data_IF_985702333503
#
_entry.id   IF_985702333503
#
_cell.length_a   1.000
_cell.length_b   1.000
_cell.length_c   1.000
_cell.angle_alpha   90.00
_cell.angle_beta   90.00
_cell.angle_gamma   90.00
#
_symmetry.space_group_name_H-M   'P 1'
#
loop_
_entity.id
_entity.type
_entity.pdbx_description
1 polymer ?
#
# COMPACT_ATOMS: atom_id res chain seq x y z
N UNK A 1 44.35 1.20 -31.35
CA UNK A 1 42.88 1.72 -32.10
C UNK A 1 41.45 1.51 -30.51
N UNK A 2 41.67 2.95 -30.15
CA UNK A 2 40.61 3.78 -30.08
C UNK A 2 39.39 2.99 -28.61
N UNK A 3 39.44 3.52 -27.27
CA UNK A 3 38.65 3.61 -26.60
C UNK A 3 37.64 4.27 -27.13
N UNK A 4 36.03 3.75 -26.81
CA UNK A 4 35.11 4.87 -27.57
C UNK A 4 34.29 4.99 -25.76
N UNK A 5 34.55 6.12 -24.77
CA UNK A 5 33.71 6.28 -24.12
C UNK A 5 31.90 6.36 -23.72
N UNK A 6 31.92 6.01 -22.97
CA UNK A 6 30.66 6.23 -22.29
C UNK A 6 30.26 6.90 -21.10
N UNK A 7 30.48 8.56 -21.73
CA UNK A 7 30.32 9.67 -20.97
C UNK A 7 28.87 9.37 -20.92
N UNK A 8 28.20 9.15 -20.60
CA UNK A 8 26.62 9.06 -20.16
C UNK A 8 26.41 9.72 -19.07
N UNK A 9 25.99 11.32 -18.64
CA UNK A 9 25.63 11.91 -17.62
C UNK A 9 24.83 11.60 -16.51
N UNK A 10 25.42 10.59 -15.69
CA UNK A 10 24.76 9.70 -14.35
C UNK A 10 25.00 11.27 -13.96
N UNK A 11 23.75 12.20 -14.14
CA UNK A 11 23.62 13.06 -12.09
C UNK A 11 22.89 12.48 -11.53
N UNK A 12 23.68 12.31 -10.51
CA UNK A 12 23.18 11.58 -9.61
C UNK A 12 22.42 12.52 -8.48
N UNK A 13 21.02 11.86 -9.02
CA UNK A 13 20.01 12.74 -8.83
C UNK A 13 20.04 12.43 -6.83
N UNK A 14 20.18 13.72 -6.32
CA UNK A 14 20.57 14.01 -5.06
C UNK A 14 19.00 13.13 -4.51
N UNK A 15 19.23 12.46 -3.56
CA UNK A 15 18.11 11.78 -2.73
C UNK A 15 17.10 13.07 -2.15
N UNK A 16 15.87 13.28 -2.27
CA UNK A 16 14.88 14.28 -1.60
C UNK A 16 15.04 13.81 -0.22
N UNK A 17 14.00 14.57 0.40
CA UNK A 17 13.28 14.16 2.07
C UNK A 17 12.07 13.34 1.24
N UNK A 18 11.67 12.46 2.41
CA UNK A 18 10.47 11.45 2.10
C UNK A 18 8.86 12.86 1.88
N UNK A 19 8.26 11.95 0.83
CA UNK A 19 6.75 12.82 0.90
C UNK A 19 6.00 11.82 1.49
N UNK A 20 6.03 10.72 1.48
CA UNK A 20 5.32 9.61 2.28
C UNK A 20 5.42 8.59 3.29
N UNK A 21 4.79 8.44 4.68
CA UNK A 21 5.25 7.60 5.48
C UNK A 21 3.85 6.78 5.97
N UNK A 22 4.40 5.63 6.21
CA UNK A 22 3.11 5.05 7.13
C UNK A 22 3.42 4.39 8.42
N UNK A 23 2.82 4.85 9.48
CA UNK A 23 3.18 4.73 10.65
C UNK A 23 2.54 3.67 11.35
N UNK A 24 2.81 2.49 11.65
CA UNK A 24 2.58 1.59 12.16
C UNK A 24 2.47 2.11 13.45
N UNK A 25 1.68 1.59 14.26
CA UNK A 25 1.56 2.81 15.52
C UNK A 25 1.63 1.70 16.99
N UNK A 26 1.26 -0.10 16.53
CA UNK A 26 1.41 -1.22 17.42
C UNK A 26 1.05 -2.03 16.58
N UNK A 27 1.54 -3.76 16.81
CA UNK A 27 1.09 -5.08 16.12
C UNK A 27 -0.08 -5.64 17.22
N UNK A 28 -0.90 -5.05 18.46
CA UNK A 28 -1.69 -5.70 18.67
C UNK A 28 -3.15 -5.31 18.05
N UNK A 29 -3.75 -6.58 18.07
CA UNK A 29 -5.26 -6.73 17.13
C UNK A 29 -6.42 -7.49 17.54
N UNK A 30 -7.34 -6.87 17.14
CA UNK A 30 -8.54 -8.08 18.16
C UNK A 30 -8.77 -8.85 16.61
N UNK A 31 -9.04 -8.58 15.65
CA UNK A 31 -8.78 -9.19 15.00
C UNK A 31 -8.50 -10.73 14.45
N UNK A 32 -8.58 -11.89 13.79
CA UNK A 32 -8.12 -13.11 13.98
C UNK A 32 -8.17 -13.66 12.33
N UNK A 33 -7.89 -12.74 11.36
CA UNK A 33 -7.33 -12.79 10.33
C UNK A 33 -6.62 -13.92 9.39
N UNK A 34 -7.79 -14.42 8.52
CA UNK A 34 -6.29 -15.49 7.80
C UNK A 34 -5.36 -15.57 7.10
N UNK A 35 -5.13 -13.65 6.94
CA UNK A 35 -4.37 -13.93 5.73
C UNK A 35 -3.18 -12.72 6.45
N UNK A 36 -3.13 -12.28 7.80
CA UNK A 36 -2.45 -11.72 8.47
C UNK A 36 -2.37 -12.33 10.06
N UNK A 37 -1.05 -12.82 10.62
CA UNK A 37 -1.10 -13.23 12.08
C UNK A 37 -0.12 -12.32 12.84
N UNK A 38 -0.45 -10.95 12.44
CA UNK A 38 0.12 -9.78 13.55
C UNK A 38 -0.27 -10.26 14.62
N UNK A 39 -1.64 -10.12 14.90
CA UNK A 39 -2.62 -10.44 16.25
C UNK A 39 -2.36 -11.60 17.24
N UNK A 40 -0.93 -12.54 16.67
CA UNK A 40 -0.19 -13.62 17.47
C UNK A 40 0.65 -12.74 17.94
N UNK A 41 1.16 -11.54 17.33
CA UNK A 41 2.77 -11.43 17.54
C UNK A 41 2.49 -9.71 18.41
N UNK A 42 1.26 -9.71 19.39
CA UNK A 42 0.99 -8.38 20.00
C UNK A 42 2.79 -7.52 20.34
N UNK A 43 2.56 -6.63 20.05
CA UNK A 43 3.67 -5.15 20.96
C UNK A 43 3.02 -4.97 22.39
N UNK A 44 3.82 -4.33 23.15
CA UNK A 44 3.85 -4.18 24.73
C UNK A 44 3.46 -3.04 24.33
N UNK A 45 2.56 -2.34 25.26
CA UNK A 45 2.33 -1.26 24.68
C UNK A 45 2.77 0.30 25.67
N UNK A 46 4.63 -0.51 26.30
CA UNK A 46 5.44 0.57 26.84
C UNK A 46 6.50 0.21 26.25
N UNK A 47 6.56 -0.19 25.20
CA UNK A 47 7.21 -0.52 23.73
C UNK A 47 6.82 0.44 22.84
N UNK A 48 5.61 1.05 22.54
CA UNK A 48 5.17 1.45 21.33
C UNK A 48 5.90 2.41 21.43
N UNK A 49 5.58 3.37 20.29
CA UNK A 49 6.05 5.02 19.52
C UNK A 49 4.96 5.69 20.18
N UNK A 50 5.17 6.75 21.01
CA UNK A 50 4.61 7.96 21.44
C UNK A 50 4.39 8.62 20.62
N UNK A 51 3.13 9.63 20.64
CA UNK A 51 3.22 11.27 19.99
C UNK A 51 4.43 11.84 20.04
N UNK A 52 4.57 12.14 20.97
CA UNK A 52 6.41 12.99 21.00
C UNK A 52 7.37 12.82 20.25
N UNK A 53 7.46 11.31 19.70
CA UNK A 53 8.16 10.31 19.28
C UNK A 53 8.29 10.94 17.63
N UNK A 54 6.89 10.76 17.21
CA UNK A 54 6.55 11.32 16.06
C UNK A 54 6.97 12.86 15.51
N UNK A 55 7.12 13.31 16.53
CA UNK A 55 7.58 14.63 16.73
C UNK A 55 8.99 14.91 15.27
N UNK A 56 9.85 14.55 15.33
CA UNK A 56 11.04 13.92 14.53
C UNK A 56 10.65 14.14 12.72
N UNK A 57 9.62 13.09 13.01
CA UNK A 57 9.37 13.32 11.34
C UNK A 57 9.36 14.50 10.47
N UNK A 58 9.55 14.21 8.97
CA UNK A 58 9.99 15.51 8.26
C UNK A 58 8.44 15.92 7.95
N UNK A 59 8.48 17.10 7.40
CA UNK A 59 7.16 17.24 6.48
C UNK A 59 6.83 16.77 5.12
N UNK A 60 5.61 16.89 5.20
CA UNK A 60 5.09 15.16 4.21
C UNK A 60 4.11 15.73 3.40
N UNK A 61 3.80 15.10 2.30
CA UNK A 61 2.33 15.73 1.50
C UNK A 61 1.45 13.61 2.28
N UNK A 62 1.78 12.86 2.58
CA UNK A 62 0.62 11.98 3.44
C UNK A 62 0.88 10.93 4.20
N UNK A 63 0.29 10.71 4.98
CA UNK A 63 0.91 9.64 6.26
C UNK A 63 -0.64 9.25 5.95
N UNK A 64 -0.21 7.69 6.50
CA UNK A 64 -0.94 6.64 6.46
C UNK A 64 -0.42 6.00 8.24
N UNK A 65 -1.59 6.17 9.20
CA UNK A 65 -1.48 5.65 10.62
C UNK A 65 -2.02 3.95 10.49
N UNK A 66 -1.54 2.88 10.62
CA UNK A 66 -1.58 1.58 10.55
C UNK A 66 -1.14 0.77 11.79
N UNK A 67 -1.06 -0.47 11.88
CA UNK A 67 -0.44 -1.68 12.78
C UNK A 67 -1.45 -1.82 13.50
N UNK A 68 -1.66 -3.61 13.87
CA UNK A 68 -2.46 -4.07 14.45
C UNK A 68 -3.73 -3.60 13.70
N UNK A 69 -4.71 -2.67 15.07
CA UNK A 69 -5.23 -2.09 14.65
C UNK A 69 -5.16 -0.85 15.51
N UNK A 70 -4.79 0.18 14.63
CA UNK A 70 -4.82 1.76 15.55
C UNK A 70 -5.66 2.16 16.62
N UNK A 71 -6.67 1.66 16.26
CA UNK A 71 -8.29 2.03 17.21
C UNK A 71 -8.06 1.22 18.39
N UNK A 72 -7.13 0.77 18.70
CA UNK A 72 -6.89 -0.18 20.27
C UNK A 72 -6.22 0.73 21.21
N UNK A 73 -5.51 1.91 20.26
CA UNK A 73 -4.49 2.47 21.16
C UNK A 73 -5.29 3.84 22.04
N UNK A 74 -4.92 4.42 23.35
CA UNK A 74 -6.21 5.29 23.65
C UNK A 74 -5.52 6.26 23.53
N UNK A 75 -4.21 6.97 23.01
CA UNK A 75 -3.32 7.67 22.74
C UNK A 75 -3.40 7.87 20.97
N UNK A 76 -4.26 7.47 20.32
CA UNK A 76 -4.36 7.64 18.88
C UNK A 76 -4.66 8.84 18.55
N UNK A 77 -5.68 9.69 19.16
CA UNK A 77 -5.86 11.18 18.97
C UNK A 77 -4.79 11.87 19.20
N UNK A 78 -3.94 11.49 19.92
CA UNK A 78 -2.55 12.18 20.26
C UNK A 78 -1.53 12.11 19.23
N UNK A 79 -1.32 11.03 18.94
CA UNK A 79 -0.28 10.63 17.43
C UNK A 79 -1.22 11.42 16.17
N UNK A 80 -2.51 11.20 16.05
CA UNK A 80 -2.88 11.83 15.15
C UNK A 80 -2.89 13.25 14.81
N UNK A 81 -2.92 13.85 15.97
CA UNK A 81 -2.03 15.77 16.39
C UNK A 81 -1.30 16.23 16.35
N UNK A 82 0.17 15.00 16.45
CA UNK A 82 1.36 15.15 16.23
C UNK A 82 1.46 15.31 14.43
N UNK A 83 0.94 14.04 13.47
CA UNK A 83 0.64 13.92 12.44
C UNK A 83 0.05 14.77 11.51
N UNK A 84 -0.55 15.69 12.09
CA UNK A 84 -1.26 16.78 11.06
C UNK A 84 -0.10 17.68 11.47
N UNK A 85 0.86 18.35 12.30
CA UNK A 85 1.55 18.96 12.13
C UNK A 85 2.67 18.67 10.71
N UNK A 86 2.81 17.12 10.72
CA UNK A 86 3.71 17.14 9.47
C UNK A 86 2.63 16.84 7.89
N UNK A 87 2.39 16.21 8.13
CA UNK A 87 1.25 16.09 6.68
C UNK A 87 -0.71 16.63 6.58
N UNK A 88 -0.25 16.76 5.32
CA UNK A 88 -1.89 17.99 5.33
C UNK A 88 -2.62 16.98 5.22
N UNK A 89 -2.59 15.42 4.58
CA UNK A 89 -2.96 14.44 4.68
C UNK A 89 -3.03 13.05 5.40
N UNK A 90 -3.60 13.31 6.10
CA UNK A 90 -3.91 11.96 6.92
C UNK A 90 -5.01 10.32 6.62
N UNK A 91 -4.62 9.21 6.53
CA UNK A 91 -5.27 8.15 5.99
C UNK A 91 -5.11 7.20 7.42
N UNK A 92 -6.42 6.60 8.00
CA UNK A 92 -6.17 5.46 8.79
C UNK A 92 -6.93 4.19 8.67
N UNK A 93 -5.45 3.13 8.23
CA UNK A 93 -6.74 1.91 7.91
C UNK A 93 -6.89 0.89 9.06
N UNK A 94 -7.97 0.33 9.11
CA UNK A 94 -8.73 0.27 10.31
C UNK A 94 -9.28 -1.13 9.55
N UNK A 95 -9.76 -1.76 10.57
CA UNK A 95 -10.91 -3.39 10.26
C UNK A 95 -12.29 -2.50 10.54
N UNK A 96 -12.55 -1.48 10.95
CA UNK A 96 -13.77 -1.38 11.15
C UNK A 96 -14.44 -1.49 12.07
N UNK A 97 -13.56 -2.13 13.48
CA UNK A 97 -14.48 -3.09 14.36
C UNK A 97 -14.94 -1.80 15.17
N UNK A 98 -14.47 -0.74 15.85
CA UNK A 98 -14.32 -0.36 16.92
C UNK A 98 -15.11 1.11 16.28
N UNK A 99 -16.18 0.97 16.02
CA UNK A 99 -17.22 1.90 15.19
C UNK A 99 -17.03 3.43 16.21
N UNK A 100 -17.12 3.65 17.25
CA UNK A 100 -17.69 4.89 17.63
C UNK A 100 -16.29 5.12 18.64
N UNK A 101 -15.48 4.83 18.21
CA UNK A 101 -13.58 5.01 18.36
C UNK A 101 -13.43 6.01 16.85
N UNK A 102 -13.60 5.21 15.97
CA UNK A 102 -13.82 5.43 14.52
C UNK A 102 -14.34 7.44 14.77
N UNK A 103 -15.43 7.40 14.55
CA UNK A 103 -16.49 8.06 14.71
C UNK A 103 -16.41 9.34 15.83
N UNK A 104 -15.59 9.10 17.08
CA UNK A 104 -15.35 10.22 17.89
C UNK A 104 -13.73 10.78 17.20
N UNK A 105 -12.67 10.21 16.98
CA UNK A 105 -11.54 10.48 16.02
C UNK A 105 -12.22 11.67 15.27
N UNK A 106 -13.15 11.23 14.07
CA UNK A 106 -13.74 11.94 12.95
C UNK A 106 -14.29 13.12 13.21
N UNK A 107 -15.04 13.26 14.46
CA UNK A 107 -15.95 14.46 15.07
C UNK A 107 -14.33 15.85 15.82
N UNK A 108 -13.43 14.90 16.24
CA UNK A 108 -11.68 16.04 16.40
C UNK A 108 -11.62 16.17 15.37
N UNK A 109 -10.86 15.65 14.03
CA UNK A 109 -10.65 15.75 13.37
C UNK A 109 -11.32 15.19 11.88
N UNK A 110 -11.69 16.45 11.14
CA UNK A 110 -12.76 16.06 9.96
C UNK A 110 -12.24 15.95 8.65
N UNK A 111 -11.27 16.18 8.75
CA UNK A 111 -10.36 16.35 7.57
C UNK A 111 -9.35 14.88 7.55
N UNK A 112 -9.62 13.94 8.49
CA UNK A 112 -9.62 12.60 8.25
C UNK A 112 -9.39 11.84 7.61
N UNK A 113 -8.98 10.59 6.72
CA UNK A 113 -9.03 9.92 5.65
C UNK A 113 -8.69 8.46 6.79
N UNK A 114 -10.45 7.38 6.36
CA UNK A 114 -10.29 6.30 6.84
C UNK A 114 -10.69 5.17 6.01
N UNK A 115 -9.98 4.30 5.82
CA UNK A 115 -9.91 2.73 5.00
C UNK A 115 -10.20 1.89 5.78
N UNK A 116 -11.08 1.23 5.64
CA UNK A 116 -11.47 0.11 6.43
C UNK A 116 -11.52 -1.29 5.65
N UNK A 117 -10.21 -2.32 6.07
CA UNK A 117 -10.41 -3.35 5.51
C UNK A 117 -11.80 -4.37 5.12
N UNK A 118 -12.00 -4.67 4.21
CA UNK A 118 -13.22 -5.67 3.28
C UNK A 118 -13.04 -6.38 2.73
N UNK A 119 -13.08 -7.84 2.72
CA UNK A 119 -12.45 -8.58 1.91
C UNK A 119 -13.66 -9.42 1.07
N UNK A 120 -14.40 -9.24 1.11
CA UNK A 120 -15.37 -9.69 0.87
C UNK A 120 -16.83 -9.22 0.92
N UNK A 121 -18.17 -9.75 0.11
CA UNK A 121 -19.52 -9.98 1.07
C UNK A 121 -19.58 -10.42 2.03
N UNK A 122 -20.51 -9.94 2.90
CA UNK A 122 -20.48 -10.50 4.67
C UNK A 122 -19.82 -11.52 5.08
N UNK A 123 -20.25 -12.72 4.49
CA UNK A 123 -20.21 -14.10 4.71
C UNK A 123 -18.74 -14.31 4.61
N UNK A 124 -17.60 -13.89 3.31
CA UNK A 124 -16.33 -13.71 2.68
C UNK A 124 -15.77 -13.35 4.11
N UNK A 125 -16.06 -12.07 4.22
CA UNK A 125 -15.27 -10.84 4.63
C UNK A 125 -15.36 -11.34 6.33
N UNK A 126 -16.02 -11.62 7.15
CA UNK A 126 -16.38 -12.02 8.27
C UNK A 126 -15.37 -13.41 8.97
N UNK A 127 -15.58 -14.45 7.02
CA UNK A 127 -14.40 -15.77 7.62
C UNK A 127 -13.19 -15.40 7.45
N UNK A 128 -12.86 -14.79 6.60
CA UNK A 128 -11.40 -14.00 6.30
C UNK A 128 -10.72 -13.33 7.50
N UNK A 129 -11.56 -12.47 7.83
CA UNK A 129 -11.24 -11.37 8.92
C UNK A 129 -11.45 -11.97 10.04
N UNK A 130 -12.18 -13.11 10.42
CA UNK A 130 -12.21 -14.03 11.15
C UNK A 130 -12.95 -13.46 12.82
N UNK A 131 -14.14 -13.05 12.36
CA UNK A 131 -14.99 -12.42 13.43
C UNK A 131 -16.13 -11.97 12.40
N UNK A 132 -17.41 -12.33 13.31
CA UNK A 132 -18.47 -11.92 13.15
C UNK A 132 -18.66 -10.58 13.10
N UNK A 133 -19.86 -9.97 11.97
CA UNK A 133 -20.28 -8.81 12.17
C UNK A 133 -19.62 -7.76 11.61
N UNK A 134 -18.20 -8.23 11.08
CA UNK A 134 -17.24 -7.33 10.63
C UNK A 134 -17.45 -6.32 9.73
N UNK A 135 -18.05 -6.87 8.09
CA UNK A 135 -19.08 -6.55 7.21
C UNK A 135 -19.79 -5.27 7.59
N UNK A 136 -20.58 -5.43 8.32
CA UNK A 136 -21.79 -4.49 8.88
C UNK A 136 -21.39 -3.61 9.63
N UNK A 137 -19.75 -3.89 10.41
CA UNK A 137 -19.71 -2.76 11.42
C UNK A 137 -18.43 -1.74 10.65
N UNK A 138 -18.26 -2.31 9.69
CA UNK A 138 -17.40 -1.58 8.43
C UNK A 138 -18.22 -0.74 7.63
N UNK A 139 -18.69 -1.64 7.31
CA UNK A 139 -20.19 -0.58 6.65
C UNK A 139 -20.76 0.43 7.33
N UNK A 140 -21.15 0.10 8.64
CA UNK A 140 -21.99 1.27 9.54
C UNK A 140 -20.80 2.45 9.87
N UNK A 141 -19.66 2.54 10.27
CA UNK A 141 -18.54 3.37 10.09
C UNK A 141 -18.51 3.83 8.80
N UNK A 142 -18.66 3.66 7.64
CA UNK A 142 -17.71 4.23 6.61
C UNK A 142 -19.22 5.46 6.43
N UNK A 143 -20.87 4.60 6.27
CA UNK A 143 -22.24 5.28 6.39
C UNK A 143 -22.23 6.58 7.42
N UNK A 144 -21.65 6.55 9.00
CA UNK A 144 -21.98 7.42 9.83
C UNK A 144 -20.94 8.64 9.18
N UNK A 145 -19.97 8.03 8.99
CA UNK A 145 -18.90 8.88 8.84
C UNK A 145 -18.92 9.82 7.06
N UNK A 146 -19.86 9.35 6.16
CA UNK A 146 -20.42 9.97 5.55
C UNK A 146 -21.46 10.85 5.43
N UNK A 147 -21.96 10.05 6.61
CA UNK A 147 -23.84 11.26 7.16
C UNK A 147 -22.95 12.57 7.55
N UNK A 148 -21.83 12.54 8.36
CA UNK A 148 -20.78 13.29 9.30
C UNK A 148 -20.14 14.12 7.94
N UNK A 149 -20.18 14.42 7.05
CA UNK A 149 -19.76 15.05 5.73
C UNK A 149 -18.00 14.39 5.11
N UNK A 150 -17.51 13.64 6.17
CA UNK A 150 -16.36 13.24 5.78
C UNK A 150 -16.08 12.41 4.12
N UNK A 151 -15.52 13.24 4.06
CA UNK A 151 -15.35 12.45 2.09
C UNK A 151 -14.01 11.81 1.78
N UNK A 152 -12.99 11.37 2.55
CA UNK A 152 -12.00 10.68 2.12
C UNK A 152 -11.72 9.27 2.84
N UNK A 153 -12.82 8.65 2.42
CA UNK A 153 -13.27 7.38 3.20
C UNK A 153 -13.53 6.33 2.03
N UNK A 154 -13.25 5.01 2.72
CA UNK A 154 -14.09 3.86 1.55
C UNK A 154 -13.48 2.45 1.98
N UNK A 155 -13.07 1.73 1.18
CA UNK A 155 -12.88 0.14 1.56
C UNK A 155 -11.10 -0.43 0.65
N UNK A 156 -11.12 -1.09 1.77
CA UNK A 156 -9.46 -1.91 0.95
C UNK A 156 -9.85 -3.14 0.90
N UNK A 157 -10.00 -4.01 -0.14
CA UNK A 157 -9.65 -5.52 -0.56
C UNK A 157 -8.57 -5.66 -0.77
N UNK A 158 -7.73 -6.99 0.30
CA UNK A 158 -6.95 -7.60 -0.08
C UNK A 158 -7.37 -9.45 -0.73
N UNK A 159 -7.19 -9.04 -2.42
CA UNK A 159 -7.25 -10.25 -2.77
C UNK A 159 -6.51 -11.59 -2.61
N UNK A 160 -7.45 -12.77 -2.37
CA UNK A 160 -6.76 -13.69 -2.48
C UNK A 160 -7.48 -15.04 -3.03
N UNK A 161 -7.37 -15.69 -2.43
CA UNK A 161 -8.25 -17.62 -3.06
C UNK A 161 -9.62 -17.74 -2.97
N UNK A 162 -10.10 -17.09 -2.06
CA UNK A 162 -11.25 -16.94 -1.13
C UNK A 162 -12.50 -15.54 -1.33
N UNK A 163 -11.58 -14.78 -2.19
CA UNK A 163 -12.73 -13.28 -2.37
C UNK A 163 -12.62 -12.61 -3.90
N UNK A 164 -11.85 -12.86 -4.64
CA UNK A 164 -11.71 -12.33 -6.14
C UNK A 164 -13.50 -12.35 -7.14
N UNK A 165 -13.86 -13.23 -6.69
CA UNK A 165 -15.34 -13.36 -7.09
C UNK A 165 -16.56 -12.10 -6.09
N UNK A 166 -16.11 -11.73 -5.24
CA UNK A 166 -16.19 -10.59 -4.54
C UNK A 166 -16.16 -8.89 -5.18
N UNK A 167 -14.85 -9.07 -5.71
CA UNK A 167 -13.96 -8.07 -6.22
C UNK A 167 -14.75 -7.05 -6.88
N UNK A 168 -16.08 -7.38 -7.91
CA UNK A 168 -17.02 -6.36 -9.10
C UNK A 168 -18.29 -6.33 -7.94
N UNK A 169 -18.75 -7.10 -7.07
CA UNK A 169 -20.01 -6.70 -6.06
C UNK A 169 -19.28 -5.02 -5.19
N UNK A 170 -17.68 -5.75 -4.77
CA UNK A 170 -17.85 -4.65 -3.81
C UNK A 170 -17.24 -3.90 -4.47
N UNK A 171 -16.71 -3.33 -5.54
CA UNK A 171 -16.37 -2.24 -6.08
C UNK A 171 -17.71 -1.46 -6.73
N UNK A 172 -18.83 -2.15 -6.85
CA UNK A 172 -20.32 -1.46 -6.80
C UNK A 172 -20.60 -0.83 -6.21
N UNK A 173 -20.65 -1.54 -5.03
CA UNK A 173 -21.32 -1.01 -3.68
C UNK A 173 -20.44 0.16 -2.97
N UNK A 174 -18.81 -0.07 -3.80
CA UNK A 174 -18.49 1.30 -2.78
C UNK A 174 -18.67 2.40 -4.24
N UNK A 175 -18.71 2.22 -5.20
CA UNK A 175 -19.28 3.07 -6.27
C UNK A 175 -20.82 3.75 -6.12
N UNK A 176 -21.76 3.44 -5.75
CA UNK A 176 -22.66 3.47 -5.36
C UNK A 176 -22.57 4.64 -4.27
N UNK A 177 -21.97 4.47 -2.98
CA UNK A 177 -21.82 5.08 -2.08
C UNK A 177 -20.66 6.02 -1.74
N UNK A 178 -20.49 6.44 -3.31
CA UNK A 178 -19.14 7.89 -3.69
C UNK A 178 -17.83 7.13 -2.92
N UNK A 179 -18.14 6.07 -2.62
CA UNK A 179 -16.67 5.49 -1.42
C UNK A 179 -15.67 5.20 -2.90
N UNK A 180 -14.04 5.17 -1.49
CA UNK A 180 -13.12 5.05 -2.09
C UNK A 180 -12.94 3.30 -2.41
N UNK A 181 -11.97 2.96 -3.54
CA UNK A 181 -11.75 1.53 -3.64
C UNK A 181 -10.46 1.09 -3.41
N UNK A 182 -9.81 0.45 -3.07
CA UNK A 182 -8.35 0.27 -2.97
C UNK A 182 -8.38 -1.42 -3.04
N UNK A 183 -7.56 -1.64 -3.79
CA UNK A 183 -7.34 -2.99 -4.32
C UNK A 183 -5.69 -3.46 -3.35
N UNK A 184 -5.19 -5.18 -3.08
CA UNK A 184 -4.45 -5.74 -2.75
C UNK A 184 -4.17 -7.02 -4.01
N UNK A 185 -3.18 -7.46 -3.42
CA UNK A 185 -3.14 -8.58 -3.51
C UNK A 185 -2.85 -8.80 -2.34
N UNK A 186 -2.89 -10.31 -1.24
CA UNK A 186 -2.35 -10.88 -0.19
C UNK A 186 -0.53 -10.76 -0.05
N UNK A 187 0.21 -10.53 0.74
CA UNK A 187 1.29 -10.65 0.96
C UNK A 187 1.89 -11.18 2.20
N UNK A 188 3.03 -12.07 1.94
CA UNK A 188 4.52 -12.41 3.07
C UNK A 188 5.34 -11.44 3.20
N UNK A 189 5.06 -11.13 4.74
CA UNK A 189 6.07 -10.12 5.27
C UNK A 189 5.89 -10.10 6.70
N UNK A 190 7.55 -9.85 7.23
CA UNK A 190 7.45 -8.99 8.53
C UNK A 190 6.76 -8.49 9.50
N UNK A 191 6.26 -7.33 8.45
CA UNK A 191 5.05 -6.95 9.16
C UNK A 191 3.82 -7.98 9.38
N UNK A 192 2.72 -8.43 8.44
CA UNK A 192 1.89 -9.31 8.58
C UNK A 192 2.46 -11.00 9.11
N UNK A 193 3.57 -11.35 9.66
CA UNK A 193 4.08 -12.51 10.08
C UNK A 193 3.40 -13.40 9.41
N UNK A 194 3.86 -13.97 8.43
CA UNK A 194 3.26 -14.24 7.22
C UNK A 194 4.22 -14.77 5.78
N UNK A 195 3.82 -15.89 5.86
CA UNK A 195 4.74 -16.68 4.84
C UNK A 195 4.44 -17.60 3.83
N UNK A 196 3.16 -17.88 4.26
CA UNK A 196 2.04 -18.50 3.12
C UNK A 196 0.83 -18.50 2.37
N UNK A 197 1.01 -16.95 1.89
CA UNK A 197 0.14 -16.38 1.74
C UNK A 197 0.67 -16.10 0.23
N UNK A 198 0.01 -17.54 -0.83
CA UNK A 198 -0.15 -18.15 -2.07
C UNK A 198 -1.18 -17.68 -3.22
N UNK A 199 -1.42 -17.25 -3.55
CA UNK A 199 -2.77 -17.13 -5.36
C UNK A 199 -3.01 -18.37 -6.10
N UNK A 200 -3.58 -19.31 -5.89
CA UNK A 200 -3.30 -20.57 -6.34
C UNK A 200 -4.23 -20.86 -7.37
N UNK A 201 -5.64 -20.51 -7.39
CA UNK A 201 -6.15 -19.88 -8.07
C UNK A 201 -6.42 -18.77 -9.22
N UNK A 202 -5.16 -18.30 -9.76
CA UNK A 202 -4.56 -17.47 -10.94
C UNK A 202 -5.75 -17.19 -11.74
N UNK A 203 -6.15 -18.07 -12.78
CA UNK A 203 -6.98 -17.74 -13.65
C UNK A 203 -7.89 -17.20 -12.93
N UNK A 204 -8.81 -17.71 -12.48
CA UNK A 204 -10.09 -16.96 -11.50
C UNK A 204 -9.59 -15.75 -10.99
N UNK A 205 -8.76 -15.66 -10.38
CA UNK A 205 -8.22 -14.19 -9.63
C UNK A 205 -8.01 -13.30 -10.95
N UNK A 206 -6.94 -13.45 -11.67
CA UNK A 206 -6.76 -12.35 -12.68
C UNK A 206 -7.64 -12.04 -13.93
N UNK A 207 -8.73 -12.98 -14.52
CA UNK A 207 -10.17 -13.04 -14.73
C UNK A 207 -10.75 -11.91 -13.92
N UNK A 208 -10.92 -12.11 -12.44
CA UNK A 208 -11.89 -10.91 -11.82
C UNK A 208 -10.94 -9.81 -11.73
N UNK A 209 -10.12 -9.93 -11.61
CA UNK A 209 -9.08 -8.70 -11.59
C UNK A 209 -9.38 -7.85 -13.47
N UNK A 210 -9.16 -8.49 -14.48
CA UNK A 210 -9.12 -7.87 -15.33
C UNK A 210 -11.19 -7.37 -15.75
N UNK A 211 -12.07 -8.35 -15.03
CA UNK A 211 -13.27 -7.42 -14.98
C UNK A 211 -13.00 -6.41 -14.46
N UNK A 212 -12.47 -6.19 -13.10
CA UNK A 212 -12.11 -4.78 -12.74
C UNK A 212 -12.09 -3.87 -13.14
N UNK A 213 -10.43 -3.91 -14.20
CA UNK A 213 -9.91 -3.24 -14.67
C UNK A 213 -10.21 -2.37 -16.00
N UNK A 214 -11.36 -3.24 -16.90
CA UNK A 214 -12.32 -3.27 -17.89
C UNK A 214 -13.38 -2.01 -17.50
N UNK A 215 -14.15 -2.36 -15.99
CA UNK A 215 -14.97 -1.43 -15.77
C UNK A 215 -14.49 -0.50 -14.85
N UNK A 216 -13.31 -0.23 -14.33
CA UNK A 216 -12.63 1.43 -14.09
C UNK A 216 -12.65 1.88 -15.63
N UNK A 217 -12.58 1.74 -16.39
CA UNK A 217 -12.16 1.99 -17.69
C UNK A 217 -13.10 2.77 -18.35
N UNK A 218 -14.47 2.62 -18.02
CA UNK A 218 -15.64 2.80 -18.29
C UNK A 218 -16.08 4.21 -17.75
N UNK A 219 -15.35 4.30 -16.42
CA UNK A 219 -15.84 5.76 -15.05
C UNK A 219 -14.94 6.75 -16.26
N UNK A 220 -15.42 8.06 -15.93
CA UNK A 220 -14.97 9.14 -16.76
C UNK A 220 -13.82 9.97 -16.20
N UNK A 221 -13.26 9.95 -14.93
CA UNK A 221 -12.31 10.52 -14.56
C UNK A 221 -10.93 9.62 -14.50
N UNK A 222 -9.73 10.44 -14.52
CA UNK A 222 -8.59 10.10 -15.04
C UNK A 222 -7.91 8.48 -14.26
N UNK A 223 -8.13 9.21 -13.15
CA UNK A 223 -7.63 8.14 -11.36
C UNK A 223 -8.37 6.84 -11.95
N UNK A 224 -9.08 6.61 -11.98
CA UNK A 224 -9.80 5.12 -12.71
C UNK A 224 -9.07 4.18 -14.03
N UNK A 225 -8.74 4.86 -14.83
CA UNK A 225 -7.94 4.69 -15.59
C UNK A 225 -6.59 4.24 -15.30
N UNK A 226 -5.83 4.98 -14.73
CA UNK A 226 -4.32 4.71 -13.99
C UNK A 226 -4.58 3.51 -12.90
N UNK A 227 -6.18 3.27 -12.31
CA UNK A 227 -6.38 2.46 -11.03
C UNK A 227 -6.57 0.95 -12.42
N UNK A 228 -6.78 0.81 -13.51
CA UNK A 228 -6.99 -0.23 -14.42
C UNK A 228 -5.56 -0.67 -14.83
N UNK A 229 -4.54 0.74 -15.12
CA UNK A 229 -3.30 0.31 -15.11
C UNK A 229 -2.86 -0.83 -14.18
N UNK A 230 -2.99 -0.32 -12.89
CA UNK A 230 -2.24 -0.78 -11.49
C UNK A 230 -3.49 -2.02 -11.07
N UNK A 231 -4.20 -2.66 -11.23
CA UNK A 231 -4.67 -3.71 -11.56
C UNK A 231 -4.01 -4.87 -12.30
N UNK A 232 -4.33 -4.27 -13.40
CA UNK A 232 -3.00 -5.21 -14.48
C UNK A 232 -1.91 -5.45 -14.15
N UNK A 233 -1.02 -4.42 -13.32
CA UNK A 233 0.05 -5.02 -12.70
C UNK A 233 -0.54 -5.89 -11.35
N UNK A 234 -1.39 -5.99 -10.87
CA UNK A 234 -1.33 -7.22 -10.34
C UNK A 234 -1.82 -8.41 -10.51
N UNK A 235 -2.21 -8.25 -11.78
CA UNK A 235 -1.98 -9.59 -12.42
C UNK A 235 -0.83 -10.13 -13.03
N UNK A 236 0.11 -9.01 -13.25
CA UNK A 236 1.61 -9.49 -13.41
C UNK A 236 2.15 -9.87 -12.30
N UNK A 237 1.90 -9.55 -10.85
CA UNK A 237 2.53 -10.00 -9.69
C UNK A 237 1.97 -11.07 -9.69
N UNK A 238 0.75 -11.60 -9.44
CA UNK A 238 0.34 -12.96 -9.58
C UNK A 238 0.80 -14.00 -10.53
N UNK A 239 0.64 -13.64 -11.40
CA UNK A 239 1.60 -14.35 -12.63
C UNK A 239 3.26 -14.41 -12.13
N UNK A 240 3.57 -14.10 -11.22
CA UNK A 240 5.11 -14.15 -10.95
C UNK A 240 5.81 -13.43 -11.92
N UNK A 241 5.45 -12.68 -12.93
CA UNK A 241 6.35 -11.84 -13.88
C UNK A 241 6.76 -10.64 -12.88
N UNK A 242 8.55 -10.04 -13.51
CA UNK A 242 8.99 -9.59 -13.18
C UNK A 242 8.31 -8.11 -13.34
N UNK A 243 7.88 -7.16 -11.79
CA UNK A 243 7.40 -5.71 -11.54
C UNK A 243 7.35 -4.86 -13.01
N UNK A 244 6.34 -4.31 -13.28
CA UNK A 244 6.54 -3.82 -14.50
C UNK A 244 6.83 -2.28 -14.52
N UNK A 245 7.10 -1.46 -13.97
CA UNK A 245 8.13 -0.20 -13.03
C UNK A 245 8.88 -0.96 -11.77
N UNK A 246 10.03 0.21 -11.62
CA UNK A 246 11.00 -0.02 -10.16
C UNK A 246 10.28 0.06 -9.23
N UNK A 247 10.75 -0.55 -8.28
CA UNK A 247 10.26 -0.46 -6.74
C UNK A 247 11.11 1.00 -6.61
N UNK A 248 10.98 1.73 -5.92
CA UNK A 248 11.80 2.87 -5.44
C UNK A 248 11.50 2.92 -3.64
N UNK A 249 11.21 2.47 -3.14
CA UNK A 249 10.91 2.17 -1.41
C UNK A 249 12.13 2.76 -0.85
N UNK A 250 12.23 3.66 0.34
CA UNK A 250 13.27 4.24 0.47
C UNK A 250 13.25 5.36 -0.05
N UNK A 251 13.03 5.65 -1.40
CA UNK A 251 13.56 7.40 -1.87
C UNK A 251 12.24 8.56 -1.70
N UNK A 252 11.32 7.93 -1.64
CA UNK A 252 10.18 8.32 -1.97
C UNK A 252 9.16 8.54 -0.02
N UNK A 253 9.23 7.43 0.12
CA UNK A 253 8.19 6.72 0.72
C UNK A 253 9.33 6.06 2.22
N UNK A 254 8.53 6.10 3.18
CA UNK A 254 9.22 5.33 4.42
C UNK A 254 8.51 4.66 5.37
N UNK A 255 8.49 3.37 6.24
CA UNK A 255 7.17 3.06 7.05
C UNK A 255 8.20 3.06 8.61
N UNK A 256 7.38 3.69 9.31
CA UNK A 256 8.15 3.45 10.93
C UNK A 256 6.95 2.21 11.59
N UNK A 257 8.04 1.47 12.44
CA UNK A 257 7.69 0.24 12.94
C UNK A 257 6.79 1.01 14.39
N UNK A 258 6.40 0.14 15.14
CA UNK A 258 5.90 0.36 16.67
C UNK A 258 7.02 0.05 17.61
N UNK A 259 8.23 0.38 17.28
CA UNK A 259 9.21 0.43 17.93
C UNK A 259 10.23 1.80 17.28
N UNK A 260 9.73 2.19 16.51
CA UNK A 260 10.58 3.46 15.65
C UNK A 260 11.16 2.90 14.76
N UNK A 261 11.64 1.77 14.17
CA UNK A 261 12.60 1.20 13.41
C UNK A 261 12.09 1.70 12.00
N UNK A 262 12.87 2.74 10.99
CA UNK A 262 12.53 3.24 9.76
C UNK A 262 12.87 2.14 8.07
N UNK A 263 11.89 1.42 8.28
CA UNK A 263 11.87 0.80 6.82
C UNK A 263 11.69 1.17 5.35
N UNK A 264 12.41 0.67 4.68
CA UNK A 264 11.79 1.45 3.13
C UNK A 264 10.62 0.95 3.13
N UNK A 265 9.51 -0.02 3.03
CA UNK A 265 8.67 -0.91 2.79
C UNK A 265 8.55 -1.61 4.32
N UNK A 266 6.65 -2.13 4.25
CA UNK A 266 6.33 -2.89 5.23
C UNK A 266 6.42 -4.52 4.27
N UNK A 267 7.03 -4.36 3.14
CA UNK A 267 7.02 -6.03 2.35
C UNK A 267 8.24 -6.63 2.51
N UNK A 268 8.96 -6.31 3.35
CA UNK A 268 10.20 -7.22 3.58
C UNK A 268 10.25 -8.26 4.32
N UNK A 269 11.27 -9.32 3.62
CA UNK A 269 10.77 -10.74 4.38
C UNK A 269 12.23 -11.15 5.10
N UNK A 270 12.31 -11.23 5.87
CA UNK A 270 13.78 -12.17 6.12
C UNK A 270 14.63 -13.01 5.56
N UNK A 271 14.09 -14.10 4.84
CA UNK A 271 14.48 -14.77 3.91
C UNK A 271 14.90 -14.04 2.54
N UNK A 272 15.07 -13.07 2.23
CA UNK A 272 15.13 -12.45 0.89
C UNK A 272 16.23 -11.03 1.95
N UNK A 273 15.77 -10.32 2.58
CA UNK A 273 16.57 -9.68 3.59
C UNK A 273 15.47 -8.64 4.39
N UNK A 274 16.20 -8.33 5.58
CA UNK A 274 15.25 -7.24 6.54
C UNK A 274 16.16 -6.41 7.04
N UNK A 275 16.30 -4.94 6.55
CA UNK A 275 17.45 -3.75 7.42
C UNK A 275 16.59 -2.61 7.53
N UNK A 276 16.66 -2.02 8.73
CA UNK A 276 16.39 -1.08 8.89
C UNK A 276 17.13 0.35 8.30
N UNK A 277 16.44 1.20 8.23
CA UNK A 277 17.30 2.19 7.41
C UNK A 277 17.96 3.30 8.76
N UNK A 278 17.20 3.29 10.04
CA UNK A 278 17.90 3.52 11.57
C UNK A 278 16.34 3.46 12.68
N UNK A 279 16.90 4.20 13.59
CA UNK A 279 15.27 4.41 14.61
C UNK A 279 15.86 5.76 14.89
N UNK A 280 14.50 6.34 15.19
CA UNK A 280 13.66 7.15 15.43
C UNK A 280 14.11 7.97 16.29
N UNK A 281 14.47 6.92 17.58
CA UNK A 281 14.88 7.51 18.89
C UNK A 281 16.43 7.37 19.12
N UNK A 282 17.03 7.27 18.24
CA UNK A 282 18.26 7.41 17.91
C UNK A 282 19.15 8.33 17.32
N UNK A 283 17.86 9.45 16.77
CA UNK A 283 18.42 10.53 15.97
C UNK A 283 17.76 11.91 16.53
N UNK A 284 18.74 12.89 16.55
CA UNK A 284 18.08 13.60 16.58
C UNK A 284 17.35 14.51 15.41
N UNK A 285 17.54 14.63 14.47
CA UNK A 285 16.64 14.92 12.84
C UNK A 285 16.54 13.50 12.15
N UNK A 286 15.40 13.91 11.45
CA UNK A 286 14.83 12.72 10.69
C UNK A 286 15.67 12.41 9.24
N UNK A 287 16.50 13.73 9.34
CA UNK A 287 17.95 13.63 8.32
C UNK A 287 18.86 12.92 8.75
N UNK A 288 19.49 12.54 9.76
CA UNK A 288 20.39 11.80 10.33
C UNK A 288 20.29 10.60 9.63
N UNK A 289 18.54 10.18 10.23
CA UNK A 289 18.32 8.66 9.59
C UNK A 289 18.39 8.34 8.04
N UNK A 290 17.76 9.10 7.23
CA UNK A 290 17.28 9.76 5.80
C UNK A 290 18.72 9.34 4.77
N UNK A 291 19.34 10.77 5.60
CA UNK A 291 21.01 10.52 4.52
C UNK A 291 21.93 10.03 4.64
N UNK A 292 22.15 8.61 6.07
CA UNK A 292 22.76 8.12 6.46
C UNK A 292 23.51 6.86 5.39
N UNK A 293 24.40 6.60 5.59
CA UNK A 293 25.49 5.35 5.19
C UNK A 293 24.16 4.07 5.19
N UNK A 294 23.79 3.80 6.30
CA UNK A 294 23.06 2.87 6.26
C UNK A 294 21.49 2.76 5.25
N UNK A 295 20.74 3.95 5.60
CA UNK A 295 19.91 4.24 4.37
C UNK A 295 20.28 4.10 3.15
N UNK A 296 21.53 4.85 2.47
CA UNK A 296 22.25 4.79 1.41
C UNK A 296 22.13 2.69 0.72
N UNK A 297 22.73 2.04 2.20
CA UNK A 297 22.99 0.96 1.42
C UNK A 297 21.56 0.09 1.96
N UNK A 298 20.95 0.57 2.23
CA UNK A 298 19.32 -0.56 2.32
C UNK A 298 18.76 0.08 0.81
N UNK A 299 18.48 1.39 0.03
CA UNK A 299 18.03 1.72 -1.18
C UNK A 299 19.19 0.91 -2.11
N UNK A 300 20.30 0.60 -2.70
CA UNK A 300 21.08 -0.04 -2.69
C UNK A 300 20.65 -1.75 -2.87
N UNK A 301 20.10 -2.08 -1.67
CA UNK A 301 19.18 -3.43 -1.63
C UNK A 301 18.09 -3.42 -2.06
N UNK A 302 16.78 -2.33 -1.88
CA UNK A 302 15.78 -2.31 -2.45
C UNK A 302 16.00 -2.02 -3.99
N UNK A 303 17.02 -1.39 -4.67
CA UNK A 303 17.81 -0.99 -6.22
C UNK A 303 17.54 -2.72 -6.68
N UNK A 304 18.22 -3.71 -6.22
CA UNK A 304 17.95 -4.68 -6.54
C UNK A 304 17.63 -6.31 -5.24
N UNK A 305 16.36 -5.75 -5.19
CA UNK A 305 15.48 -6.23 -4.09
C UNK A 305 14.72 -7.84 -5.10
N UNK A 306 15.03 -8.96 -4.86
CA UNK A 306 14.65 -10.25 -5.54
C UNK A 306 12.90 -10.16 -5.72
N UNK A 307 12.21 -10.06 -4.45
CA UNK A 307 11.05 -9.87 -4.19
C UNK A 307 10.51 -9.24 -4.52
N UNK A 308 9.39 -10.06 -5.39
CA UNK A 308 8.33 -9.13 -6.80
C UNK A 308 7.32 -9.09 -6.13
N UNK A 309 7.00 -7.41 -6.08
CA UNK A 309 5.94 -7.24 -5.01
C UNK A 309 5.01 -6.16 -6.24
N UNK A 310 3.46 -5.69 -5.86
CA UNK A 310 2.89 -4.81 -6.43
C UNK A 310 1.82 -4.03 -5.70
N UNK A 311 2.49 -2.99 -4.66
CA UNK A 311 1.65 -2.30 -3.71
C UNK A 311 1.32 -1.04 -4.05
N UNK A 312 0.18 -0.50 -3.66
CA UNK A 312 0.06 1.10 -4.40
C UNK A 312 0.88 1.80 -3.85
N UNK A 313 1.94 2.01 -2.63
CA UNK A 313 2.15 2.53 -1.52
C UNK A 313 3.50 2.57 -2.74
N UNK A 314 3.85 1.77 -3.39
CA UNK A 314 5.17 1.81 -4.18
C UNK A 314 5.03 1.72 -5.65
N UNK A 315 4.10 1.70 -6.31
CA UNK A 315 3.28 1.07 -7.26
C UNK A 315 3.23 2.65 -7.91
N UNK A 316 1.94 3.51 -7.68
CA UNK A 316 1.66 4.93 -7.45
C UNK A 316 2.58 6.15 -7.54
N UNK A 317 3.56 6.02 -6.47
CA UNK A 317 4.61 7.03 -6.90
C UNK A 317 5.35 6.91 -8.16
N UNK A 318 5.66 5.50 -8.60
CA UNK A 318 6.61 5.21 -9.65
C UNK A 318 5.50 5.75 -11.04
N UNK A 319 4.79 5.03 -10.74
CA UNK A 319 3.50 5.53 -12.04
C UNK A 319 3.24 7.17 -12.53
N UNK A 320 3.26 7.74 -11.57
CA UNK A 320 3.41 9.42 -11.55
C UNK A 320 4.69 9.45 -11.78
N UNK A 321 5.90 9.54 -11.32
CA UNK A 321 7.35 9.63 -12.12
C UNK A 321 7.59 8.96 -13.54
N UNK A 322 6.58 7.97 -13.32
CA UNK A 322 7.13 8.26 -15.71
C UNK A 322 6.09 8.00 -15.93
N UNK A 323 5.02 9.10 -15.61
CA UNK A 323 3.49 9.48 -16.23
C UNK A 323 3.70 9.52 -17.52
N UNK A 324 4.88 10.05 -18.39
CA UNK A 324 5.47 9.53 -19.99
C UNK A 324 4.92 8.21 -20.47
N UNK A 325 4.83 7.43 -19.59
CA UNK A 325 4.82 6.11 -19.81
C UNK A 325 3.84 5.25 -19.67
N UNK A 326 3.08 5.78 -18.55
CA UNK A 326 2.04 5.09 -18.35
C UNK A 326 0.65 6.28 -18.63
N UNK A 327 0.72 7.32 -19.23
CA UNK A 327 -0.31 7.85 -19.57
C UNK A 327 -0.75 7.82 -21.13
N UNK A 328 0.36 7.13 -21.76
CA UNK A 328 -0.28 6.96 -23.14
C UNK A 328 -0.69 5.64 -22.93
N UNK A 329 -0.42 4.81 -22.73
CA UNK A 329 -1.62 3.05 -22.09
C UNK A 329 -2.54 3.78 -21.62
N UNK A 330 -2.88 3.86 -20.80
CA UNK A 330 -4.11 4.94 -19.97
C UNK A 330 -5.32 5.50 -21.27
N UNK A 331 -4.36 6.18 -21.95
CA UNK A 331 -5.37 7.09 -23.42
C UNK A 331 -5.65 6.28 -24.20
N UNK A 332 -4.72 5.21 -24.55
CA UNK A 332 -4.94 3.87 -25.11
C UNK A 332 -6.16 2.92 -25.19
N UNK A 333 -6.16 2.54 -23.56
CA UNK A 333 -7.14 2.28 -23.09
C UNK A 333 -8.66 2.32 -22.89
N UNK A 334 -8.18 3.59 -23.17
CA UNK A 334 -10.06 4.21 -22.58
C UNK A 334 -10.49 4.86 -23.76
N UNK A 335 -9.70 5.27 -24.59
CA UNK A 335 -9.97 4.98 -26.37
C UNK A 335 -10.49 3.57 -26.69
N UNK A 336 -10.04 2.44 -26.23
CA UNK A 336 -10.45 1.05 -26.80
C UNK A 336 -11.73 0.85 -26.03
N UNK A 337 -12.18 1.44 -24.88
CA UNK A 337 -13.21 0.97 -24.17
C UNK A 337 -14.32 2.57 -24.74
N UNK A 338 -13.69 3.28 -25.13
CA UNK A 338 -15.32 4.33 -25.57
C UNK A 338 -15.43 4.01 -26.88
N UNK A 339 -14.62 3.16 -27.47
CA UNK A 339 -14.95 2.48 -29.12
C UNK A 339 -15.75 1.10 -28.66
N UNK A 340 -15.79 0.59 -27.79
CA UNK A 340 -16.96 -0.47 -26.81
C UNK A 340 -15.82 -1.81 -27.38
N UNK A 341 -14.79 -1.78 -27.25
CA UNK A 341 -14.01 -2.66 -26.88
C UNK A 341 -12.88 -3.27 -24.98
N UNK A 342 -12.79 -4.23 -25.04
CA UNK A 342 -12.50 -4.14 -23.88
C UNK A 342 -10.52 -4.45 -24.16
N UNK A 343 -10.05 -4.17 -22.71
CA UNK A 343 -8.54 -4.50 -22.90
C UNK A 343 -8.35 -6.15 -22.26
N UNK A 344 -7.39 -6.68 -22.29
CA UNK A 344 -6.52 -7.78 -21.51
C UNK A 344 -5.60 -7.30 -21.13
N UNK A 345 -5.04 -8.59 -20.20
CA UNK A 345 -3.46 -8.22 -19.79
C UNK A 345 -2.65 -8.76 -20.79
N UNK A 346 -2.67 -10.28 -21.34
CA UNK A 346 -2.00 -10.54 -22.32
C UNK A 346 -1.29 -9.40 -23.60
N UNK A 347 -2.20 -8.99 -24.22
CA UNK A 347 -2.57 -7.96 -24.79
C UNK A 347 -1.87 -6.60 -24.79
N UNK A 348 -2.55 -6.12 -23.61
CA UNK A 348 -2.45 -4.47 -23.61
C UNK A 348 -1.65 -4.13 -22.26
N UNK A 349 -0.98 -4.69 -21.64
CA UNK A 349 -0.09 -4.93 -20.59
C UNK A 349 1.71 -5.47 -20.62
N UNK A 350 2.44 -4.42 -20.58
CA UNK A 350 3.74 -5.17 -20.89
C UNK A 350 4.69 -4.52 -19.72
N UNK A 351 6.05 -4.66 -19.80
CA UNK A 351 7.25 -4.32 -19.20
C UNK A 351 7.15 -3.03 -19.57
N UNK A 352 7.28 -2.43 -18.42
CA UNK A 352 8.02 -0.08 -18.96
C UNK A 352 9.10 -0.47 -18.32
N UNK A 353 9.87 -0.95 -19.30
CA UNK A 353 11.57 0.06 -18.90
C UNK A 353 12.00 0.80 -18.70
N UNK A 354 12.14 1.76 -17.85
CA UNK A 354 12.70 2.89 -17.61
C UNK A 354 14.53 3.14 -16.50
N UNK A 355 14.81 1.75 -17.17
CA UNK A 355 16.58 1.84 -16.54
C UNK A 355 16.72 1.04 -15.21
N UNK A 356 15.55 0.56 -14.97
CA UNK A 356 15.76 -0.29 -13.45
C UNK A 356 16.43 -1.24 -13.38
N UNK A 357 17.26 -1.53 -12.26
CA UNK A 357 18.04 -2.41 -12.48
C UNK A 357 17.37 -4.37 -12.77
N UNK A 358 17.93 -5.06 -13.62
CA UNK A 358 17.19 -6.13 -14.12
C UNK A 358 16.91 -7.12 -12.88
N UNK A 359 18.10 -6.69 -12.13
CA UNK A 359 17.95 -8.34 -10.80
C UNK A 359 16.67 -7.81 -10.01
N UNK A 360 15.91 -6.71 -10.00
CA UNK A 360 14.67 -6.33 -9.20
C UNK A 360 13.43 -6.79 -9.26
N UNK A 361 12.84 -7.40 -8.40
CA UNK A 361 11.67 -7.96 -8.85
C UNK A 361 11.95 -9.58 -9.52
N UNK A 362 12.55 -9.76 -9.70
CA UNK A 362 13.09 -11.42 -10.20
C UNK A 362 14.09 -12.17 -9.27
N UNK A 363 12.38 -13.45 -9.02
CA UNK A 363 12.57 -14.11 -8.05
C UNK A 363 13.48 -14.99 -8.43
N UNK A 364 14.13 -15.61 -9.40
CA UNK A 364 14.70 -16.52 -10.06
C UNK A 364 16.39 -16.21 -9.28
N UNK A 365 16.95 -15.40 -8.87
CA UNK A 365 18.07 -15.23 -8.44
C UNK A 365 18.57 -16.08 -7.36
N UNK A 366 17.24 -16.58 -6.86
CA UNK A 366 17.45 -17.46 -5.56
C UNK A 366 18.61 -18.69 -5.48
N UNK A 367 18.45 -18.95 -7.03
CA UNK A 367 19.15 -20.21 -7.26
C UNK A 367 20.50 -20.45 -7.94
N UNK A 368 21.57 -19.79 -6.88
CA UNK A 368 22.90 -19.88 -6.89
C UNK A 368 23.22 -20.29 -5.34
#
# INVERSE_FOLDING_TARGET
MSCSSCNGNCKSDKIQMPTDVSVITTYRCQMRCKMCNIWKNPTKKSEEIKAEDLEILPQLKFANVTGGEPFIRQDLEEIVEVLFTKAPRIVISTSGWWVDRVIKLAERFPNIGIRVSIEGMEGTNNFLRGRDDGFERGLRTLKTLHEMGIKDIGFGQTLSNKNSHDLIPLYELARSMNFEFATAAFHNSFYFHKEDNFITNKEEVCANIEKLANRLLQEKHPKAWFRAFFNLGLINYINGNRRSLPCEAGTVNFFTDPWGEVYPCNGLEPKYWQESMGNIHNAKTFEEIWFSEQANRVREKVRSCPKNCWMVGTAAPVMKKYITKTAPWAMKAKLKSLLGGTISYEKDFKLFDVGQDPRQGDLRIEDK
#
